data_IF_687316977669
#
_entry.id   IF_687316977669
#
_cell.length_a   1.000
_cell.length_b   1.000
_cell.length_c   1.000
_cell.angle_alpha   90.00
_cell.angle_beta   90.00
_cell.angle_gamma   90.00
#
_symmetry.space_group_name_H-M   'P 1'
#
loop_
_entity.id
_entity.type
_entity.pdbx_description
1 polymer ?
#
# COMPACT_ATOMS: atom_id res chain seq x y z
N UNK A 1 -19.74 -3.65 33.60
CA UNK A 1 -20.37 -4.02 34.50
C UNK A 1 -20.61 -5.40 35.08
N UNK A 2 -19.20 -6.13 34.64
CA UNK A 2 -19.09 -7.56 34.27
C UNK A 2 -18.24 -8.19 35.56
N UNK A 3 -16.79 -7.51 35.95
CA UNK A 3 -16.02 -7.52 37.24
C UNK A 3 -16.79 -7.35 38.36
N UNK A 4 -17.75 -6.62 38.09
CA UNK A 4 -18.31 -6.55 40.05
C UNK A 4 -19.10 -7.63 39.90
N UNK A 5 -19.90 -8.13 38.66
CA UNK A 5 -20.91 -9.16 39.20
C UNK A 5 -20.60 -10.22 39.05
N UNK A 6 -18.74 -10.78 38.97
CA UNK A 6 -17.98 -11.73 39.72
C UNK A 6 -18.57 -12.80 38.49
N UNK A 7 -18.61 -12.77 36.93
CA UNK A 7 -18.90 -12.95 35.76
C UNK A 7 -17.74 -13.78 34.92
N UNK A 8 -16.65 -12.91 35.30
CA UNK A 8 -15.17 -12.65 34.76
C UNK A 8 -14.36 -13.89 36.06
N UNK A 9 -14.14 -14.66 35.90
CA UNK A 9 -12.88 -15.55 36.64
C UNK A 9 -11.16 -14.80 36.73
N UNK A 10 -10.34 -14.87 37.71
CA UNK A 10 -9.42 -14.18 38.31
C UNK A 10 -8.33 -14.73 37.33
N UNK A 11 -8.67 -15.96 36.62
CA UNK A 11 -7.54 -16.64 35.19
C UNK A 11 -7.96 -15.49 33.73
N UNK A 12 -9.25 -15.33 33.79
CA UNK A 12 -9.74 -14.83 32.27
C UNK A 12 -9.87 -12.84 32.65
N UNK A 13 -9.23 -12.81 33.85
CA UNK A 13 -9.07 -10.93 33.54
C UNK A 13 -7.97 -10.45 33.04
N UNK A 14 -6.84 -11.13 33.28
CA UNK A 14 -6.01 -10.88 32.27
C UNK A 14 -5.70 -10.81 31.08
N UNK A 15 -6.68 -12.01 30.44
CA UNK A 15 -7.06 -11.86 29.10
C UNK A 15 -7.41 -10.54 28.57
N UNK A 16 -8.82 -10.58 29.45
CA UNK A 16 -9.60 -8.81 29.40
C UNK A 16 -8.76 -7.47 29.49
N UNK A 17 -7.90 -7.50 30.23
CA UNK A 17 -7.24 -6.51 30.57
C UNK A 17 -6.13 -6.12 28.91
N UNK A 18 -5.58 -7.52 28.80
CA UNK A 18 -4.77 -7.25 27.32
C UNK A 18 -5.76 -7.11 26.29
N UNK A 19 -6.64 -7.28 26.06
CA UNK A 19 -7.64 -7.50 25.08
C UNK A 19 -8.22 -5.82 24.78
N UNK A 20 -8.33 -5.56 26.20
CA UNK A 20 -8.91 -3.83 26.48
C UNK A 20 -7.46 -2.74 25.95
N UNK A 21 -6.43 -3.21 26.55
CA UNK A 21 -4.97 -2.37 26.21
C UNK A 21 -4.89 -2.29 25.02
N UNK A 22 -5.35 -3.96 24.10
CA UNK A 22 -5.20 -3.46 22.85
C UNK A 22 -5.71 -2.87 21.98
N UNK A 23 -6.94 -3.05 22.12
CA UNK A 23 -8.38 -1.90 21.29
C UNK A 23 -7.81 -0.03 22.06
N UNK A 24 -7.42 0.11 23.03
CA UNK A 24 -7.23 1.36 23.56
C UNK A 24 -6.21 1.74 22.91
N UNK A 25 -5.09 0.70 22.58
CA UNK A 25 -3.92 1.34 21.65
C UNK A 25 -4.30 1.40 20.72
N UNK A 26 -5.17 0.71 19.58
CA UNK A 26 -5.61 0.72 18.31
C UNK A 26 -6.25 2.37 18.13
N UNK A 27 -7.39 2.69 19.14
CA UNK A 27 -8.09 3.16 19.11
C UNK A 27 -7.13 5.28 19.45
N UNK A 28 -6.32 4.96 20.03
CA UNK A 28 -5.35 5.78 19.99
C UNK A 28 -4.67 6.32 19.00
N UNK A 29 -3.84 4.87 18.24
CA UNK A 29 -3.29 4.85 17.02
C UNK A 29 -4.08 5.97 15.94
N UNK A 30 -5.70 5.43 16.01
CA UNK A 30 -5.76 5.63 14.58
C UNK A 30 -6.88 7.22 14.85
N UNK A 31 -6.98 8.03 16.21
CA UNK A 31 -6.99 9.18 16.66
C UNK A 31 -6.16 10.66 15.99
N UNK A 32 -4.56 9.99 16.89
CA UNK A 32 -3.28 10.26 15.59
C UNK A 32 -3.34 10.12 14.70
N UNK A 33 -3.67 9.09 13.63
CA UNK A 33 -3.51 9.27 12.70
C UNK A 33 -4.24 9.89 11.53
N UNK A 34 -5.95 10.19 11.90
CA UNK A 34 -6.71 11.23 11.66
C UNK A 34 -6.69 13.33 11.65
N UNK A 35 -6.28 12.86 13.57
CA UNK A 35 -5.60 14.13 13.99
C UNK A 35 -4.38 14.66 12.61
N UNK A 36 -3.08 13.57 12.15
CA UNK A 36 -2.39 13.82 11.40
C UNK A 36 -3.11 14.19 10.26
N UNK A 37 -3.88 13.45 9.44
CA UNK A 37 -4.92 13.96 8.48
C UNK A 37 -5.35 15.21 8.27
N UNK A 38 -5.89 16.05 9.79
CA UNK A 38 -6.26 17.03 10.07
C UNK A 38 -5.72 17.98 10.18
N UNK A 39 -4.05 17.53 10.01
CA UNK A 39 -3.03 18.43 10.52
C UNK A 39 -2.78 19.37 11.79
N UNK A 40 -3.51 18.50 12.90
CA UNK A 40 -3.17 18.33 14.10
C UNK A 40 -3.92 20.02 14.93
N UNK A 41 -4.82 20.02 14.17
CA UNK A 41 -5.73 21.62 14.63
C UNK A 41 -5.79 21.89 16.16
N UNK A 42 -5.66 21.13 17.03
CA UNK A 42 -5.91 21.14 18.66
C UNK A 42 -4.73 21.41 19.02
N UNK A 43 -3.66 21.09 18.64
CA UNK A 43 -2.25 21.20 18.70
C UNK A 43 -1.93 23.07 18.35
N UNK A 44 -1.85 23.79 19.77
CA UNK A 44 -1.55 24.94 19.85
C UNK A 44 -0.04 25.93 19.54
N UNK A 45 1.09 24.91 20.01
CA UNK A 45 2.25 24.81 19.82
C UNK A 45 3.06 24.89 18.45
N UNK A 46 2.78 25.29 17.52
CA UNK A 46 3.34 25.42 15.95
C UNK A 46 4.84 24.63 15.90
N UNK A 47 5.50 24.96 17.26
CA UNK A 47 7.10 23.69 16.77
C UNK A 47 6.73 22.52 17.07
N UNK A 48 6.03 22.19 18.01
CA UNK A 48 5.52 20.47 18.62
C UNK A 48 4.55 19.92 17.09
N UNK A 49 3.92 20.75 16.40
CA UNK A 49 2.93 20.42 15.16
C UNK A 49 3.94 20.18 14.30
N UNK A 50 4.84 21.08 13.80
CA UNK A 50 5.58 21.27 12.60
C UNK A 50 6.83 19.64 13.19
N UNK A 51 6.97 19.21 14.09
CA UNK A 51 7.84 18.04 15.07
C UNK A 51 6.91 16.86 14.59
N UNK A 52 5.59 16.91 14.60
CA UNK A 52 4.97 15.78 14.53
C UNK A 52 3.92 15.85 13.18
N UNK A 53 3.96 16.72 12.91
CA UNK A 53 3.34 16.36 11.07
C UNK A 53 4.84 16.47 10.29
N UNK A 54 4.73 15.30 9.91
CA UNK A 54 6.07 14.98 8.77
C UNK A 54 5.61 15.63 7.19
N UNK A 55 6.76 16.19 6.71
CA UNK A 55 6.25 16.58 5.40
C UNK A 55 5.52 15.82 4.87
N UNK A 56 4.77 15.86 4.03
CA UNK A 56 3.53 14.97 2.68
C UNK A 56 4.70 13.87 1.97
N UNK A 57 5.86 12.63 3.02
CA UNK A 57 5.72 11.58 2.30
C UNK A 57 4.66 11.36 1.95
N UNK A 58 4.15 10.78 0.49
CA UNK A 58 3.30 9.83 -0.13
C UNK A 58 3.64 8.70 0.52
N UNK A 59 3.40 7.68 1.23
CA UNK A 59 3.78 6.14 1.43
C UNK A 59 3.76 5.82 0.04
N UNK A 60 4.60 5.58 -1.31
CA UNK A 60 4.51 5.01 -2.17
C UNK A 60 4.55 3.78 -1.73
N UNK A 61 3.31 2.40 -1.59
CA UNK A 61 3.69 1.40 -1.52
C UNK A 61 3.84 0.73 -2.75
N UNK A 62 4.96 0.60 -2.90
CA UNK A 62 5.47 -0.57 -3.74
C UNK A 62 5.38 -2.46 -3.51
N UNK A 63 4.75 -3.10 -4.23
CA UNK A 63 4.30 -4.31 -4.17
C UNK A 63 5.63 -5.33 -5.34
N UNK A 64 5.15 -6.14 -4.84
CA UNK A 64 5.74 -7.02 -6.07
C UNK A 64 4.63 -7.72 -6.51
N UNK A 65 4.73 -7.80 -8.04
CA UNK A 65 3.62 -8.42 -8.66
C UNK A 65 4.21 -9.44 -9.35
N UNK A 66 3.35 -10.65 -9.26
CA UNK A 66 3.94 -12.30 -9.82
C UNK A 66 2.27 -12.43 -11.21
N UNK A 67 2.87 -12.42 -12.26
CA UNK A 67 2.15 -13.02 -13.27
C UNK A 67 2.74 -14.07 -13.84
N UNK A 68 1.52 -15.28 -13.79
CA UNK A 68 1.83 -17.01 -14.27
C UNK A 68 0.77 -17.28 -15.24
N UNK A 69 0.98 -17.78 -16.27
CA UNK A 69 0.83 -18.79 -17.16
C UNK A 69 0.82 -19.90 -17.44
N UNK A 70 0.10 -21.09 -16.96
CA UNK A 70 0.11 -22.54 -17.34
C UNK A 70 -0.52 -22.34 -18.86
N UNK A 71 0.52 -23.58 -19.30
CA UNK A 71 0.75 -23.71 -20.50
C UNK A 71 -0.04 -25.35 -20.83
N UNK A 72 -0.15 -25.80 -21.66
CA UNK A 72 0.25 -27.03 -21.98
C UNK A 72 1.72 -27.03 -23.03
N UNK A 73 1.77 -28.28 -23.10
CA UNK A 73 3.30 -28.43 -23.38
C UNK A 73 3.61 -28.02 -24.49
N UNK A 74 4.28 -27.08 -24.24
CA UNK A 74 4.99 -25.85 -25.26
C UNK A 74 6.51 -27.00 -25.92
N UNK A 75 7.31 -26.80 -27.44
CA UNK A 75 8.17 -27.52 -28.15
C UNK A 75 8.92 -26.65 -26.74
N UNK A 76 10.53 -27.10 -26.17
CA UNK A 76 11.58 -26.52 -26.02
C UNK A 76 11.83 -25.05 -26.52
N UNK A 77 11.79 -25.36 -28.06
CA UNK A 77 12.54 -24.01 -28.83
C UNK A 77 11.71 -22.56 -29.12
N UNK A 78 10.14 -22.99 -28.10
CA UNK A 78 9.51 -21.99 -28.41
C UNK A 78 9.55 -21.22 -27.41
N UNK A 79 9.87 -22.15 -25.52
CA UNK A 79 9.86 -21.33 -24.54
C UNK A 79 10.52 -20.14 -24.09
N UNK A 80 11.66 -20.19 -24.82
CA UNK A 80 12.71 -18.75 -24.38
C UNK A 80 12.02 -17.87 -25.48
N UNK A 81 11.71 -17.65 -26.69
CA UNK A 81 10.64 -16.76 -27.50
C UNK A 81 9.47 -16.35 -26.78
N UNK A 82 8.66 -17.57 -25.97
CA UNK A 82 7.44 -17.10 -25.59
C UNK A 82 7.83 -16.16 -24.42
N UNK A 83 9.19 -16.74 -23.38
CA UNK A 83 9.13 -15.78 -22.04
C UNK A 83 9.75 -14.57 -22.24
N UNK A 84 10.23 -14.26 -23.45
CA UNK A 84 10.98 -12.93 -23.73
C UNK A 84 9.89 -11.87 -24.44
N UNK A 85 8.88 -12.54 -25.25
CA UNK A 85 8.18 -11.88 -25.99
C UNK A 85 6.84 -11.43 -24.47
N UNK A 86 6.90 -11.93 -23.40
CA UNK A 86 5.82 -11.78 -21.94
C UNK A 86 6.77 -10.32 -21.61
N UNK A 87 8.00 -10.89 -21.18
CA UNK A 87 8.61 -9.85 -20.52
C UNK A 87 8.42 -8.46 -21.72
N UNK A 88 8.62 -8.23 -22.62
CA UNK A 88 8.66 -7.21 -23.53
C UNK A 88 7.06 -6.34 -23.24
N UNK A 89 6.07 -7.09 -23.44
CA UNK A 89 4.35 -7.09 -22.86
C UNK A 89 4.41 -6.33 -21.89
N UNK A 90 5.24 -7.21 -20.66
CA UNK A 90 4.90 -6.48 -19.77
C UNK A 90 5.80 -5.23 -19.05
N UNK A 91 6.41 -4.98 -20.01
CA UNK A 91 7.50 -3.54 -19.96
C UNK A 91 6.76 -2.83 -20.50
N UNK A 92 6.16 -2.90 -21.76
CA UNK A 92 5.22 -2.12 -22.86
C UNK A 92 4.14 -1.25 -21.59
N UNK A 93 3.61 -2.46 -21.31
CA UNK A 93 1.85 -2.14 -20.51
C UNK A 93 1.76 -1.53 -19.60
N UNK A 94 3.68 -1.27 -18.52
CA UNK A 94 3.63 -0.70 -17.33
C UNK A 94 4.13 0.64 -17.77
N UNK A 95 4.96 0.31 -18.63
CA UNK A 95 5.44 2.15 -19.23
C UNK A 95 3.62 2.85 -19.94
N UNK A 96 3.15 2.29 -20.54
CA UNK A 96 1.50 2.83 -21.23
C UNK A 96 0.75 3.04 -19.79
N UNK A 97 0.96 2.51 -18.86
CA UNK A 97 0.14 2.70 -17.57
C UNK A 97 0.63 3.88 -16.63
N UNK A 98 2.14 4.27 -16.98
CA UNK A 98 2.86 4.90 -16.07
C UNK A 98 3.03 4.23 -14.92
N UNK A 99 3.29 2.69 -14.65
CA UNK A 99 3.04 2.57 -13.33
C UNK A 99 4.80 2.40 -13.19
N UNK A 100 5.58 2.44 -12.38
CA UNK A 100 6.77 2.86 -11.63
C UNK A 100 6.99 1.35 -10.85
N UNK A 101 8.23 0.44 -11.53
CA UNK A 101 8.37 -0.58 -11.61
C UNK A 101 9.82 -1.21 -11.02
N UNK A 102 10.00 -1.82 -10.59
CA UNK A 102 11.39 -2.47 -10.29
C UNK A 102 12.04 -3.54 -11.64
N UNK A 103 12.75 -4.49 -11.19
CA UNK A 103 13.25 -5.27 -12.33
C UNK A 103 12.36 -6.29 -12.60
N UNK A 104 11.80 -6.67 -13.86
CA UNK A 104 11.30 -7.66 -14.46
C UNK A 104 11.93 -9.24 -14.57
N UNK A 105 11.56 -9.92 -13.84
CA UNK A 105 12.18 -11.15 -13.60
C UNK A 105 11.59 -12.61 -14.35
N UNK A 106 12.03 -13.03 -15.70
CA UNK A 106 11.57 -14.39 -15.90
C UNK A 106 11.82 -15.43 -15.77
N UNK A 107 10.50 -16.46 -15.76
CA UNK A 107 10.52 -17.70 -15.25
C UNK A 107 9.96 -18.72 -16.47
N UNK A 108 10.25 -19.63 -17.19
CA UNK A 108 9.59 -20.72 -18.37
C UNK A 108 10.34 -22.06 -17.55
N UNK A 109 9.27 -22.64 -17.95
CA UNK A 109 9.32 -24.36 -18.23
C UNK A 109 8.67 -24.50 -19.15
N UNK A 110 8.31 -25.60 -20.18
CA UNK A 110 7.75 -26.03 -21.23
C UNK A 110 5.98 -25.81 -21.08
N UNK A 111 5.54 -26.14 -19.79
CA UNK A 111 4.05 -25.99 -19.23
C UNK A 111 3.93 -24.87 -18.37
N UNK A 112 4.50 -23.62 -18.11
CA UNK A 112 4.61 -22.53 -17.50
C UNK A 112 5.32 -21.45 -17.31
N UNK A 113 4.92 -20.42 -18.11
CA UNK A 113 5.61 -18.97 -17.98
C UNK A 113 4.87 -17.68 -17.09
N UNK A 114 6.18 -17.32 -16.39
CA UNK A 114 5.72 -16.39 -15.49
C UNK A 114 6.92 -15.37 -15.19
N UNK A 115 6.42 -13.79 -14.83
CA UNK A 115 7.53 -12.62 -14.67
C UNK A 115 6.64 -12.25 -13.27
N UNK A 116 7.60 -12.37 -12.46
CA UNK A 116 7.97 -11.50 -11.32
C UNK A 116 8.53 -9.91 -11.77
N UNK A 117 7.07 -9.15 -11.20
CA UNK A 117 7.77 -7.50 -11.47
C UNK A 117 7.90 -7.28 -10.07
N UNK A 118 9.37 -6.41 -9.80
CA UNK A 118 9.84 -5.66 -8.29
C UNK A 118 9.04 -5.00 -7.72
N UNK A 119 8.79 -3.69 -6.60
CA UNK A 119 8.36 -2.97 -6.75
C UNK A 119 7.49 -1.82 -6.97
N UNK A 120 6.40 -3.05 -7.94
CA UNK A 120 5.36 -2.23 -8.71
C UNK A 120 4.44 -0.73 -8.01
N UNK A 121 4.81 0.14 -8.55
CA UNK A 121 3.58 1.10 -7.45
C UNK A 121 2.13 0.94 -7.66
N UNK A 122 1.41 0.98 -6.45
CA UNK A 122 0.02 0.92 -6.41
C UNK A 122 -0.83 2.04 -7.30
N UNK A 123 -0.03 3.20 -7.44
CA UNK A 123 -1.21 3.88 -8.60
C UNK A 123 -0.09 4.43 -9.36
N UNK A 124 -0.05 4.57 -10.36
CA UNK A 124 0.10 5.73 -11.68
C UNK A 124 0.31 6.75 -11.08
N UNK A 125 1.41 7.36 -11.89
CA UNK A 125 1.84 8.70 -11.18
C UNK A 125 0.61 10.05 -11.46
N UNK A 126 0.58 10.64 -10.75
CA UNK A 126 -0.50 11.26 -10.52
C UNK A 126 -0.14 12.61 -11.23
N UNK A 127 -1.12 13.04 -12.41
CA UNK A 127 -0.85 13.81 -13.33
C UNK A 127 -1.75 15.46 -12.61
N UNK A 128 -1.04 16.08 -11.69
CA UNK A 128 -1.37 17.23 -11.77
C UNK A 128 -1.57 18.45 -12.41
N UNK A 129 -2.78 18.03 -12.99
CA UNK A 129 -3.30 19.19 -14.16
C UNK A 129 -4.08 20.20 -12.85
N UNK A 130 -3.23 21.13 -12.84
CA UNK A 130 -3.69 23.09 -12.37
C UNK A 130 -5.04 22.72 -12.89
N UNK A 131 -6.06 22.86 -12.58
CA UNK A 131 -7.22 23.58 -12.34
C UNK A 131 -7.00 25.12 -12.14
N UNK A 132 -7.04 25.98 -13.36
CA UNK A 132 -6.95 27.25 -12.93
C UNK A 132 -8.54 27.46 -11.82
N UNK A 133 -8.67 27.51 -10.84
CA UNK A 133 -9.60 27.77 -10.37
C UNK A 133 -10.75 29.12 -11.09
N UNK A 134 -11.64 29.06 -10.99
CA UNK A 134 -12.27 30.27 -11.86
C UNK A 134 -12.84 31.69 -10.84
N UNK A 135 -12.98 31.05 -9.71
CA UNK A 135 -13.35 31.90 -8.95
C UNK A 135 -12.21 32.62 -8.17
N UNK A 136 -11.57 33.64 -8.89
CA UNK A 136 -10.77 34.81 -8.45
C UNK A 136 -11.56 36.27 -8.86
N UNK A 137 -12.94 36.24 -8.16
CA UNK A 137 -13.29 37.15 -7.60
C UNK A 137 -12.61 38.45 -7.41
N UNK A 138 -12.32 39.55 -8.25
CA UNK A 138 -11.17 40.93 -7.95
C UNK A 138 -12.45 41.60 -6.92
N UNK A 139 -11.70 42.44 -6.36
CA UNK A 139 -12.64 42.94 -4.98
C UNK A 139 -12.83 44.43 -6.43
#
# INVERSE_FOLDING_TARGET
>A
MLDARGVVSVTERAKYLSRIRKMAHQVAQEFIDERKKLGFPLLKDEALRAKYLPADEEETNMANYLLEIGLEEVPAHLVTPAINQLVERMENFLTEERLQHGAIKPFSTPRRLAVLVEDVAEKADDFKRKSKDPLRRRP
#
